data_IF_927231676741
#
_entry.id   IF_927231676741
#
_cell.length_a   1.000
_cell.length_b   1.000
_cell.length_c   1.000
_cell.angle_alpha   90.00
_cell.angle_beta   90.00
_cell.angle_gamma   90.00
#
_symmetry.space_group_name_H-M   'P 1'
#
loop_
_entity.id
_entity.type
_entity.pdbx_description
1 polymer ?
#
# COMPACT_ATOMS: atom_id res chain seq x y z
N UNK A 1 -6.40 -35.51 77.12
CA UNK A 1 -7.04 -34.52 76.08
C UNK A 1 -6.10 -33.89 74.99
N UNK A 2 -6.16 -34.47 73.36
CA UNK A 2 -5.28 -34.08 72.69
C UNK A 2 -5.37 -32.80 71.95
N UNK A 3 -4.64 -31.65 71.69
CA UNK A 3 -5.38 -30.92 71.08
C UNK A 3 -5.11 -30.90 69.52
N UNK A 4 -6.13 -30.59 68.20
CA UNK A 4 -6.52 -31.09 66.99
C UNK A 4 -5.74 -29.53 66.94
N UNK A 5 -4.61 -29.68 65.83
CA UNK A 5 -4.40 -28.21 65.07
C UNK A 5 -4.95 -28.47 63.71
N UNK A 6 -5.95 -27.72 63.82
CA UNK A 6 -6.51 -27.35 62.07
C UNK A 6 -5.49 -26.12 61.46
N UNK A 7 -4.59 -27.08 60.53
CA UNK A 7 -4.05 -25.96 59.66
C UNK A 7 -5.17 -25.33 58.77
N UNK A 8 -5.86 -24.32 58.57
CA UNK A 8 -6.28 -23.62 57.23
C UNK A 8 -5.09 -23.25 56.62
N UNK A 9 -4.94 -23.91 54.85
CA UNK A 9 -4.39 -23.58 54.45
C UNK A 9 -5.42 -22.56 53.77
N UNK A 10 -4.77 -20.89 53.18
CA UNK A 10 -5.01 -20.38 52.13
C UNK A 10 -5.09 -20.55 51.23
N UNK A 11 -5.82 -21.02 50.47
CA UNK A 11 -5.29 -21.14 48.51
C UNK A 11 -5.74 -19.52 48.16
N UNK A 12 -4.70 -18.98 47.74
CA UNK A 12 -4.40 -18.02 47.00
C UNK A 12 -4.56 -18.29 45.99
N UNK A 13 -6.10 -17.99 44.85
CA UNK A 13 -6.83 -18.35 43.83
C UNK A 13 -5.85 -16.83 43.25
N UNK A 14 -4.36 -17.27 42.68
CA UNK A 14 -4.37 -16.37 41.49
C UNK A 14 -5.11 -16.47 40.60
N UNK A 15 -6.03 -15.09 40.30
CA UNK A 15 -7.00 -14.82 39.61
C UNK A 15 -5.82 -14.97 38.02
N UNK A 16 -5.54 -15.39 37.29
CA UNK A 16 -4.91 -15.42 35.95
C UNK A 16 -5.99 -14.30 35.00
N UNK A 17 -4.76 -13.36 34.93
CA UNK A 17 -5.08 -12.27 33.84
C UNK A 17 -4.99 -13.09 32.69
N UNK A 18 -6.48 -12.90 32.11
CA UNK A 18 -6.42 -13.43 30.88
C UNK A 18 -5.61 -12.82 29.87
N UNK A 19 -4.55 -13.94 29.12
CA UNK A 19 -3.47 -13.51 28.47
C UNK A 19 -3.93 -12.77 27.40
N UNK A 20 -3.65 -11.49 26.80
CA UNK A 20 -3.84 -11.19 26.17
C UNK A 20 -3.91 -11.17 24.70
N UNK A 21 -5.19 -11.00 23.99
CA UNK A 21 -5.47 -11.50 22.47
C UNK A 21 -4.55 -11.04 21.28
N UNK A 22 -3.79 -11.95 20.48
CA UNK A 22 -2.72 -11.43 19.88
C UNK A 22 -3.65 -10.23 18.81
N UNK A 23 -4.56 -9.72 18.69
CA UNK A 23 -5.72 -8.89 18.29
C UNK A 23 -5.44 -7.43 18.74
N UNK A 24 -5.35 -7.83 20.07
CA UNK A 24 -5.15 -6.90 21.21
C UNK A 24 -3.73 -5.97 20.70
N UNK A 25 -2.60 -7.04 21.12
CA UNK A 25 -1.10 -6.55 20.13
C UNK A 25 -1.33 -6.15 18.69
N UNK A 26 -1.63 -6.39 18.25
CA UNK A 26 -1.81 -5.93 16.70
C UNK A 26 -2.49 -4.73 16.41
N UNK A 27 -4.03 -4.49 17.59
CA UNK A 27 -4.32 -3.24 17.60
C UNK A 27 -3.67 -2.12 18.27
N UNK A 28 -2.93 -2.21 19.42
CA UNK A 28 -2.26 -1.59 20.48
C UNK A 28 -0.93 -1.45 19.16
N UNK A 29 -0.29 -2.40 18.58
CA UNK A 29 0.94 -1.92 17.63
C UNK A 29 0.58 -0.90 16.51
N UNK A 30 -0.07 -1.25 15.84
CA UNK A 30 -1.33 -0.31 15.07
C UNK A 30 -1.46 1.37 15.24
N UNK A 31 -1.95 1.10 16.53
CA UNK A 31 -2.20 2.69 17.11
C UNK A 31 -0.79 3.17 17.36
N UNK A 32 0.24 2.47 17.61
CA UNK A 32 1.48 3.02 18.11
C UNK A 32 2.06 3.55 16.41
N UNK A 33 2.20 2.69 15.33
CA UNK A 33 2.50 2.97 14.12
C UNK A 33 1.32 3.98 13.64
N UNK A 34 0.07 4.49 13.60
CA UNK A 34 -0.30 5.54 13.04
C UNK A 34 0.18 6.82 13.88
N UNK A 35 0.60 6.85 14.31
CA UNK A 35 1.49 8.40 15.29
C UNK A 35 2.88 8.69 14.30
N UNK A 36 3.49 7.96 13.26
CA UNK A 36 4.19 8.30 12.30
C UNK A 36 3.71 9.52 11.54
N UNK A 37 4.76 10.76 11.47
CA UNK A 37 4.15 11.14 10.12
C UNK A 37 5.00 11.43 9.08
N UNK A 38 4.25 11.06 7.79
CA UNK A 38 5.25 10.86 6.60
C UNK A 38 6.44 12.22 6.22
N UNK A 39 7.71 11.77 6.18
CA UNK A 39 8.25 12.95 5.66
C UNK A 39 7.79 13.32 4.30
N UNK A 40 8.37 14.96 4.26
CA UNK A 40 7.97 15.48 2.88
C UNK A 40 8.53 15.78 1.93
N UNK A 41 8.45 15.88 1.02
CA UNK A 41 9.60 15.80 0.02
C UNK A 41 10.29 17.17 -0.64
N UNK A 42 11.44 16.81 -0.58
CA UNK A 42 11.90 17.89 -1.12
C UNK A 42 12.72 18.77 0.51
N UNK A 43 12.21 18.30 1.55
CA UNK A 43 12.85 18.45 2.85
C UNK A 43 13.83 17.89 3.37
N UNK A 44 15.04 18.36 3.79
CA UNK A 44 16.09 17.84 4.51
C UNK A 44 15.73 17.79 6.03
N UNK A 45 16.62 16.19 6.39
CA UNK A 45 16.04 15.88 7.50
C UNK A 45 17.44 15.62 8.09
N UNK A 46 17.47 15.34 9.31
CA UNK A 46 18.52 15.03 10.15
C UNK A 46 18.32 13.94 11.12
N UNK A 47 18.69 12.39 10.93
CA UNK A 47 17.94 11.55 11.68
C UNK A 47 19.01 10.28 11.32
N UNK A 48 18.93 9.83 13.02
CA UNK A 48 19.60 8.56 13.06
C UNK A 48 19.27 7.00 11.64
N UNK A 49 20.14 6.93 11.74
CA UNK A 49 19.96 5.53 10.30
C UNK A 49 21.27 4.77 10.80
N UNK A 50 20.95 3.91 10.96
CA UNK A 50 21.81 1.79 11.58
C UNK A 50 22.74 2.79 12.47
N UNK A 51 22.12 3.58 13.06
CA UNK A 51 23.34 3.78 14.26
C UNK A 51 23.92 5.17 14.27
N UNK A 52 24.07 5.31 12.79
CA UNK A 52 24.62 6.73 12.26
C UNK A 52 23.96 8.19 11.95
N UNK A 53 24.46 9.01 12.64
CA UNK A 53 23.54 10.58 12.23
C UNK A 53 23.79 10.72 10.81
N UNK A 54 22.43 10.50 10.17
CA UNK A 54 22.51 10.86 8.64
C UNK A 54 22.27 12.46 8.65
N UNK A 55 22.01 12.98 7.23
CA UNK A 55 21.49 13.90 6.66
C UNK A 55 21.29 13.82 5.54
N UNK A 56 20.26 14.05 5.08
CA UNK A 56 19.74 13.46 3.91
C UNK A 56 18.17 14.30 3.03
N UNK A 57 17.74 13.70 2.10
CA UNK A 57 16.34 13.84 1.95
C UNK A 57 15.74 12.44 2.12
N UNK A 58 14.01 12.27 2.53
CA UNK A 58 13.79 10.72 2.36
C UNK A 58 13.98 9.82 1.45
N UNK A 59 14.65 10.14 0.59
CA UNK A 59 15.32 9.13 -0.15
C UNK A 59 17.17 8.26 0.87
N UNK A 60 16.94 9.04 1.03
CA UNK A 60 18.16 8.45 2.02
C UNK A 60 18.25 7.94 3.07
N UNK A 61 16.86 7.65 3.36
CA UNK A 61 16.61 7.17 5.07
C UNK A 61 15.86 5.78 4.09
N UNK A 62 15.47 5.56 3.34
CA UNK A 62 14.42 4.50 2.51
C UNK A 62 14.68 2.88 2.56
N UNK A 63 14.04 2.15 3.53
CA UNK A 63 15.11 0.85 4.09
C UNK A 63 16.31 1.12 4.69
N UNK A 64 16.51 1.99 5.39
CA UNK A 64 17.72 2.07 5.96
C UNK A 64 17.74 2.45 7.78
N UNK A 65 16.37 2.78 8.11
CA UNK A 65 16.55 3.17 9.33
C UNK A 65 15.52 1.76 9.89
N UNK A 66 16.01 1.30 11.71
CA UNK A 66 15.32 0.78 12.35
C UNK A 66 14.17 1.09 13.28
N UNK A 67 13.82 -0.36 14.27
CA UNK A 67 12.81 -0.28 14.80
C UNK A 67 12.68 1.40 16.09
N UNK A 68 13.93 1.73 16.51
CA UNK A 68 14.16 2.43 17.35
C UNK A 68 14.18 3.75 17.06
N UNK A 69 14.79 3.71 16.22
CA UNK A 69 15.46 5.04 15.41
C UNK A 69 13.84 5.68 14.12
N UNK A 70 12.83 4.79 13.80
CA UNK A 70 11.65 4.95 12.91
C UNK A 70 10.97 5.58 14.82
N UNK A 71 10.41 4.87 15.63
CA UNK A 71 9.64 5.31 17.03
C UNK A 71 10.16 6.73 17.12
N UNK A 72 11.41 6.19 17.45
CA UNK A 72 11.97 7.87 18.45
C UNK A 72 11.95 9.64 17.84
N UNK A 73 12.07 9.02 16.14
CA UNK A 73 11.99 10.10 15.53
C UNK A 73 10.45 10.82 14.99
N UNK A 74 9.31 9.86 15.09
CA UNK A 74 8.11 10.22 15.17
C UNK A 74 7.93 10.10 13.20
N UNK A 75 8.73 10.08 12.71
CA UNK A 75 8.71 10.03 10.93
C UNK A 75 8.57 9.25 10.33
N UNK A 76 8.53 8.81 9.43
CA UNK A 76 8.21 7.62 8.54
C UNK A 76 8.81 8.10 6.69
N UNK A 77 9.15 7.09 6.00
CA UNK A 77 9.55 7.57 4.52
C UNK A 77 8.69 6.58 4.19
N UNK A 78 7.80 5.98 4.54
CA UNK A 78 6.73 5.50 3.79
C UNK A 78 6.39 4.47 4.40
N UNK A 79 5.75 3.18 3.37
CA UNK A 79 5.27 2.05 4.03
C UNK A 79 6.58 1.10 4.81
N UNK A 80 7.55 0.86 4.34
CA UNK A 80 8.65 0.24 4.36
C UNK A 80 8.83 0.36 6.10
N UNK A 81 8.77 1.93 6.64
CA UNK A 81 9.37 1.73 7.93
C UNK A 81 7.48 2.12 9.09
N UNK A 82 6.64 1.85 8.56
CA UNK A 82 5.42 1.38 9.33
C UNK A 82 5.49 0.21 9.69
N UNK A 83 5.67 -0.79 8.33
CA UNK A 83 5.73 -2.20 8.55
C UNK A 83 6.74 -2.43 9.66
N UNK A 84 8.15 -2.11 9.12
CA UNK A 84 9.14 -2.55 10.22
C UNK A 84 8.90 -1.97 11.18
N UNK A 85 8.19 -1.06 11.84
CA UNK A 85 7.60 -0.60 12.91
C UNK A 85 7.04 -1.59 13.43
N UNK A 86 6.00 -1.38 12.98
CA UNK A 86 5.25 -2.83 13.09
C UNK A 86 5.32 -3.87 13.65
N UNK A 87 5.87 -4.60 12.74
CA UNK A 87 6.87 -6.04 13.00
C UNK A 87 7.78 -5.82 14.12
N UNK A 88 8.47 -4.77 14.62
CA UNK A 88 9.38 -4.62 15.61
C UNK A 88 8.77 -4.75 16.93
N UNK A 89 7.80 -3.99 17.38
CA UNK A 89 6.79 -3.94 18.30
C UNK A 89 6.45 -5.57 18.32
N UNK A 90 5.54 -6.11 17.76
CA UNK A 90 4.98 -7.63 17.81
C UNK A 90 5.90 -8.62 18.11
N UNK A 91 7.38 -8.22 17.25
CA UNK A 91 8.44 -9.24 17.58
C UNK A 91 8.71 -9.55 18.85
N UNK A 92 8.60 -7.91 19.64
CA UNK A 92 9.45 -7.85 21.06
C UNK A 92 8.33 -8.83 22.34
N UNK A 93 7.49 -9.34 21.31
CA UNK A 93 6.49 -9.96 22.34
C UNK A 93 6.52 -11.42 22.32
N UNK A 94 7.33 -11.65 20.90
CA UNK A 94 8.16 -13.37 20.96
C UNK A 94 6.66 -13.69 20.00
N UNK A 95 5.73 -12.44 19.30
CA UNK A 95 5.24 -13.52 18.05
C UNK A 95 5.32 -13.80 16.99
N UNK A 96 4.77 -14.78 16.12
CA UNK A 96 5.70 -15.28 15.17
C UNK A 96 4.98 -14.43 13.66
N UNK A 97 6.19 -13.42 12.84
CA UNK A 97 5.86 -12.80 11.99
C UNK A 97 6.57 -13.31 10.71
N UNK A 98 5.97 -12.27 9.64
CA UNK A 98 6.25 -12.37 8.08
C UNK A 98 6.18 -10.96 7.42
N UNK A 99 7.08 -10.82 7.65
CA UNK A 99 7.31 -9.45 6.35
C UNK A 99 7.02 -9.62 5.58
N UNK A 100 6.57 -8.70 4.45
CA UNK A 100 6.34 -9.09 2.79
C UNK A 100 6.35 -7.81 2.43
N UNK A 101 7.29 -7.57 1.64
CA UNK A 101 7.15 -7.00 0.28
C UNK A 101 6.38 -7.57 -1.28
N UNK A 102 5.61 -6.49 -1.69
CA UNK A 102 5.24 -6.25 -2.44
C UNK A 102 5.54 -5.52 -3.86
N UNK A 103 4.78 -5.40 -5.03
CA UNK A 103 4.60 -4.76 -5.80
C UNK A 103 3.30 -4.45 -6.51
N UNK A 104 2.18 -3.25 -6.67
CA UNK A 104 1.68 -3.04 -7.41
C UNK A 104 1.39 -3.96 -8.94
N UNK A 105 0.37 -4.32 -8.84
CA UNK A 105 -0.34 -4.69 -10.21
C UNK A 105 -1.36 -3.86 -11.11
N UNK A 106 -0.66 -2.96 -11.69
CA UNK A 106 -1.46 -1.97 -12.48
C UNK A 106 0.03 -1.31 -13.58
N UNK A 107 -0.83 -0.24 -14.77
CA UNK A 107 -0.35 -0.44 -15.71
C UNK A 107 1.26 0.63 -15.41
N UNK A 108 0.60 1.36 -14.58
CA UNK A 108 1.67 2.37 -14.11
C UNK A 108 2.88 1.87 -13.54
N UNK A 109 2.16 0.86 -12.66
CA UNK A 109 3.25 0.14 -12.53
C UNK A 109 4.63 -0.34 -12.62
N UNK A 110 4.09 -0.95 -14.52
CA UNK A 110 4.77 -1.15 -15.91
C UNK A 110 5.38 0.06 -16.59
N UNK A 111 5.38 1.04 -16.36
CA UNK A 111 5.27 2.05 -16.71
C UNK A 111 6.96 3.02 -15.99
N UNK A 112 6.47 2.56 -14.72
CA UNK A 112 7.53 3.59 -13.72
C UNK A 112 8.65 2.58 -13.14
N UNK A 113 8.42 1.56 -13.17
CA UNK A 113 9.00 0.36 -12.90
C UNK A 113 9.45 0.48 -11.28
N UNK A 114 8.61 1.37 -10.04
CA UNK A 114 8.58 1.60 -9.04
C UNK A 114 7.80 2.09 -7.81
N UNK A 115 6.65 1.15 -8.09
CA UNK A 115 5.59 1.04 -7.44
C UNK A 115 5.52 -0.07 -6.34
N UNK A 116 5.28 0.07 -5.10
CA UNK A 116 4.61 -1.25 -4.35
C UNK A 116 4.61 -1.15 -3.16
N UNK A 117 4.46 -2.05 -2.14
CA UNK A 117 3.78 -1.64 -0.66
C UNK A 117 4.51 -3.00 0.20
N UNK A 118 4.15 -2.92 1.40
CA UNK A 118 4.81 -3.39 2.35
C UNK A 118 3.36 -3.87 3.48
N UNK A 119 3.64 -4.82 3.84
CA UNK A 119 2.78 -5.58 4.44
C UNK A 119 3.09 -6.46 5.95
N UNK A 120 2.36 -7.06 6.63
CA UNK A 120 3.21 -7.81 7.88
C UNK A 120 1.97 -8.99 7.85
N UNK A 121 2.32 -10.54 7.91
CA UNK A 121 1.67 -11.49 8.42
C UNK A 121 1.80 -11.86 9.47
N UNK A 122 0.70 -11.62 10.68
CA UNK A 122 1.14 -11.98 11.82
C UNK A 122 0.21 -13.35 12.03
N UNK A 123 1.16 -13.85 12.83
CA UNK A 123 0.92 -15.56 13.01
C UNK A 123 -0.03 -15.84 14.47
N UNK A 124 -1.42 -15.94 14.76
CA UNK A 124 -2.10 -16.28 15.94
C UNK A 124 -1.53 -17.60 16.12
N UNK A 125 -1.54 -17.68 17.52
CA UNK A 125 -0.89 -18.87 18.49
C UNK A 125 -2.26 -19.45 18.96
N UNK A 126 -3.20 -19.00 18.97
CA UNK A 126 -4.67 -19.69 19.31
C UNK A 126 -5.19 -20.22 18.77
N UNK A 127 -5.44 -20.03 17.09
CA UNK A 127 -6.35 -20.04 16.38
C UNK A 127 -5.08 -20.74 15.09
N UNK A 128 -3.97 -20.74 14.87
CA UNK A 128 -2.91 -21.31 14.44
C UNK A 128 -2.78 -20.29 12.87
N UNK A 129 -3.45 -19.39 13.05
CA UNK A 129 -4.07 -19.07 11.07
C UNK A 129 -2.95 -17.71 11.38
N UNK A 130 -2.89 -17.03 10.07
CA UNK A 130 -2.08 -15.70 9.39
C UNK A 130 -2.97 -14.97 9.62
N UNK A 131 -3.30 -13.76 10.14
CA UNK A 131 -3.61 -12.36 9.93
C UNK A 131 -2.74 -11.53 8.65
N UNK A 132 -2.96 -11.07 8.08
CA UNK A 132 -2.69 -9.98 7.22
C UNK A 132 -2.85 -8.62 7.59
N UNK A 133 -1.93 -8.03 7.67
CA UNK A 133 -2.27 -6.65 8.17
C UNK A 133 -1.40 -5.71 7.18
N UNK A 134 -1.89 -4.36 6.93
CA UNK A 134 -1.22 -3.09 6.66
C UNK A 134 -0.67 -2.41 7.47
N UNK A 135 0.05 -1.86 8.29
CA UNK A 135 0.43 -1.05 9.15
C UNK A 135 0.39 0.50 8.48
N UNK A 136 0.53 0.60 7.13
CA UNK A 136 0.48 2.01 6.67
C UNK A 136 -0.63 2.43 6.22
N UNK A 137 -1.73 1.61 5.96
CA UNK A 137 -3.25 1.76 5.82
C UNK A 137 -4.22 1.65 7.11
N UNK A 138 -3.30 1.10 8.51
CA UNK A 138 -3.92 1.41 9.96
C UNK A 138 -4.69 -0.21 9.75
N UNK A 139 -4.92 -0.91 8.89
CA UNK A 139 -5.80 -1.73 8.65
C UNK A 139 -5.36 -3.15 8.57
N UNK A 140 -6.28 -4.28 9.23
CA UNK A 140 -6.17 -5.68 9.01
C UNK A 140 -7.12 -6.31 8.05
N UNK A 141 -6.41 -6.79 6.76
CA UNK A 141 -6.82 -6.69 5.62
C UNK A 141 -7.52 -8.24 5.42
N UNK A 142 -6.53 -8.73 6.36
CA UNK A 142 -7.23 -10.66 6.31
C UNK A 142 -7.23 -11.26 7.82
N UNK A 143 -8.43 -11.81 8.66
CA UNK A 143 -7.68 -12.14 9.47
C UNK A 143 -7.26 -13.80 9.43
N UNK A 144 -7.76 -14.01 8.40
CA UNK A 144 -7.67 -16.00 7.66
C UNK A 144 -6.90 -15.81 6.26
N UNK A 145 -5.76 -15.21 6.29
CA UNK A 145 -4.85 -15.26 5.29
C UNK A 145 -4.13 -16.41 4.74
N UNK A 146 -4.31 -17.22 3.77
CA UNK A 146 -3.92 -17.87 2.63
C UNK A 146 -2.36 -17.61 2.72
N UNK A 147 -1.37 -18.02 3.55
CA UNK A 147 -0.18 -17.52 3.19
C UNK A 147 0.82 -18.20 2.05
N UNK A 148 -0.29 -19.43 1.07
CA UNK A 148 0.33 -19.86 0.13
C UNK A 148 -0.30 -18.60 -1.15
N UNK A 149 -0.73 -18.14 -0.82
CA UNK A 149 -1.69 -17.59 -1.72
C UNK A 149 -0.21 -16.20 -2.57
N UNK A 150 -0.30 -16.13 -3.53
CA UNK A 150 0.90 -14.77 -4.35
C UNK A 150 0.49 -13.42 -4.17
N UNK A 151 -1.12 -13.36 -4.18
CA UNK A 151 -1.55 -11.84 -4.25
C UNK A 151 -2.61 -11.70 -3.15
N UNK A 152 -2.43 -10.35 -2.83
CA UNK A 152 -3.56 -9.54 -1.96
C UNK A 152 -4.19 -8.36 -2.37
N UNK A 153 -5.31 -8.02 -2.12
CA UNK A 153 -6.17 -6.94 -2.68
C UNK A 153 -5.95 -5.96 -1.32
N UNK A 154 -5.53 -5.03 -1.35
CA UNK A 154 -5.85 -3.60 -0.20
C UNK A 154 -6.66 -2.59 -0.30
N UNK A 155 -6.91 -1.57 0.12
CA UNK A 155 -7.78 -0.52 -0.50
C UNK A 155 -6.39 0.85 -1.28
N UNK A 156 -5.34 0.49 -1.28
CA UNK A 156 -4.64 0.90 -1.92
C UNK A 156 -4.43 0.37 -3.43
N UNK A 157 -4.63 -0.84 -3.34
CA UNK A 157 -4.76 -2.10 -4.91
C UNK A 157 -4.48 -3.21 -4.73
N UNK A 158 -3.88 -3.55 -5.74
CA UNK A 158 -3.72 -5.23 -5.94
C UNK A 158 -2.16 -5.48 -6.09
N UNK A 159 -1.67 -6.63 -5.36
CA UNK A 159 -0.56 -6.73 -4.92
C UNK A 159 -0.14 -7.75 -5.16
N UNK A 160 1.43 -8.10 -6.22
CA UNK A 160 1.98 -9.54 -5.86
C UNK A 160 3.22 -9.31 -5.15
N UNK A 161 3.59 -11.07 -4.43
CA UNK A 161 3.84 -10.82 -3.23
C UNK A 161 5.48 -11.20 -4.40
N UNK A 162 6.68 -10.61 -3.45
CA UNK A 162 7.77 -10.50 -4.25
C UNK A 162 9.07 -11.30 -3.17
N UNK A 163 8.13 -10.84 -1.47
CA UNK A 163 9.10 -11.20 -0.24
C UNK A 163 8.33 -11.81 0.37
N UNK A 164 8.43 -13.30 0.80
CA UNK A 164 7.79 -13.23 2.11
C UNK A 164 8.77 -13.96 2.85
N UNK A 165 9.00 -13.51 4.16
CA UNK A 165 9.94 -13.98 4.95
C UNK A 165 9.99 -13.30 6.58
N UNK A 166 11.18 -13.04 7.29
CA UNK A 166 11.79 -12.64 8.19
C UNK A 166 12.09 -11.15 7.75
N UNK A 167 11.82 -10.00 8.81
CA UNK A 167 12.05 -8.54 8.29
C UNK A 167 13.89 -8.51 8.49
N UNK A 168 14.47 -9.03 9.29
CA UNK A 168 16.11 -9.60 9.57
C UNK A 168 16.71 -10.09 7.78
N UNK A 169 16.45 -10.78 7.76
CA UNK A 169 16.90 -11.69 6.31
C UNK A 169 16.21 -10.92 4.66
N UNK A 170 15.78 -9.45 5.03
CA UNK A 170 15.13 -9.00 4.13
C UNK A 170 16.67 -8.53 3.74
N UNK A 171 16.68 -8.69 1.94
CA UNK A 171 17.99 -8.63 1.10
C UNK A 171 17.55 -7.25 0.93
N UNK A 172 17.06 -6.49 0.82
CA UNK A 172 16.68 -5.10 0.40
C UNK A 172 17.34 -3.53 1.13
N UNK A 173 18.39 -3.29 1.47
CA UNK A 173 18.96 -2.18 2.49
C UNK A 173 19.45 -0.52 1.90
N UNK A 174 18.59 -0.36 0.39
CA UNK A 174 18.75 0.75 -0.05
C UNK A 174 17.23 0.85 -1.21
N UNK A 175 17.86 2.30 -1.25
CA UNK A 175 16.23 2.47 -2.10
C UNK A 175 17.22 1.90 -3.53
N UNK A 176 18.17 2.15 -4.42
CA UNK A 176 18.33 1.29 -5.41
C UNK A 176 18.42 -0.04 -5.65
N UNK A 177 18.69 -1.06 -4.35
CA UNK A 177 17.44 -2.00 -4.63
C UNK A 177 16.69 -2.47 -4.40
N UNK A 178 15.75 -1.27 -3.77
CA UNK A 178 14.41 -1.48 -3.71
C UNK A 178 13.81 -1.58 -5.14
N UNK A 179 14.41 -0.21 -5.81
CA UNK A 179 13.81 -0.34 -7.06
C UNK A 179 13.93 -1.54 -8.35
N UNK A 180 15.56 -2.11 -7.86
CA UNK A 180 15.87 -3.19 -8.86
C UNK A 180 15.06 -4.38 -8.24
N UNK A 181 14.39 -4.97 -6.97
CA UNK A 181 13.61 -5.74 -6.12
C UNK A 181 12.21 -5.07 -6.81
N UNK A 182 11.70 -4.45 -7.12
CA UNK A 182 10.16 -4.21 -7.79
C UNK A 182 10.32 -4.38 -9.22
N UNK A 183 11.16 -4.16 -9.82
CA UNK A 183 11.66 -4.38 -11.35
C UNK A 183 11.61 -5.68 -11.71
N UNK A 184 12.55 -6.44 -10.59
CA UNK A 184 12.46 -8.31 -10.73
C UNK A 184 11.32 -8.53 -10.59
N UNK A 185 10.59 -7.91 -9.56
CA UNK A 185 8.82 -8.79 -8.81
C UNK A 185 7.87 -8.53 -10.16
N UNK A 186 8.07 -7.41 -10.74
CA UNK A 186 6.90 -7.14 -11.93
C UNK A 186 7.41 -8.00 -13.63
N UNK A 187 8.53 -8.91 -13.27
CA UNK A 187 8.74 -9.47 -14.54
C UNK A 187 8.52 -10.68 -13.91
N UNK A 188 8.32 -11.20 -12.67
CA UNK A 188 7.69 -12.32 -11.91
C UNK A 188 6.71 -12.84 -12.08
N UNK A 189 5.86 -11.79 -11.97
CA UNK A 189 4.17 -11.94 -12.82
C UNK A 189 4.04 -12.79 -14.02
N UNK A 190 3.21 -13.80 -13.76
CA UNK A 190 2.36 -14.50 -14.70
C UNK A 190 1.66 -13.57 -15.90
N UNK A 191 1.70 -13.90 -16.98
CA UNK A 191 0.55 -12.97 -18.13
C UNK A 191 -1.21 -13.16 -17.62
N UNK A 192 -1.31 -14.23 -17.15
CA UNK A 192 -2.86 -14.92 -16.68
C UNK A 192 -3.06 -13.87 -14.96
N UNK A 193 -2.07 -13.68 -14.51
CA UNK A 193 -2.30 -12.95 -13.18
C UNK A 193 -2.31 -11.04 -13.27
N UNK A 194 -1.35 -10.61 -14.67
CA UNK A 194 -1.66 -9.50 -15.16
C UNK A 194 -3.13 -9.02 -15.41
N UNK A 195 -3.64 -10.02 -16.62
CA UNK A 195 -4.56 -9.84 -16.96
C UNK A 195 -5.96 -9.75 -16.38
N UNK A 196 -6.10 -11.03 -15.08
CA UNK A 196 -7.08 -11.07 -14.00
C UNK A 196 -7.24 -9.83 -13.44
N UNK A 197 -5.92 -9.15 -12.49
CA UNK A 197 -5.66 -8.21 -12.05
C UNK A 197 -5.69 -7.01 -12.17
N UNK A 198 -5.40 -6.14 -13.67
CA UNK A 198 -5.41 -5.31 -13.70
C UNK A 198 -6.34 -5.04 -14.08
N UNK A 199 -7.15 -3.52 -14.44
CA UNK A 199 -8.79 -3.02 -15.01
C UNK A 199 -8.00 -1.77 -16.07
N UNK A 200 -8.45 -2.36 -17.74
CA UNK A 200 -8.45 -1.58 -18.49
C UNK A 200 -9.33 0.19 -18.25
N UNK A 201 -8.47 0.93 -18.22
CA UNK A 201 -9.05 2.16 -18.70
C UNK A 201 -9.43 2.56 -20.19
N UNK A 202 -10.59 2.37 -20.57
CA UNK A 202 -11.04 2.88 -21.62
C UNK A 202 -11.79 4.78 -21.50
N UNK A 203 -10.67 5.59 -22.16
CA UNK A 203 -11.11 7.05 -22.49
C UNK A 203 -12.09 7.39 -23.21
N UNK A 204 -12.80 8.12 -22.83
CA UNK A 204 -14.06 9.17 -23.61
C UNK A 204 -13.94 10.47 -23.27
N UNK A 205 -14.89 11.07 -24.27
CA UNK A 205 -14.57 12.65 -24.27
C UNK A 205 -16.17 12.75 -23.87
N UNK A 206 -16.85 13.56 -23.40
CA UNK A 206 -17.72 14.46 -23.54
C UNK A 206 -17.94 15.45 -24.53
N UNK A 207 -19.23 16.07 -24.86
CA UNK A 207 -19.28 17.09 -25.54
C UNK A 207 -18.39 18.76 -25.21
N UNK A 208 -18.12 18.71 -23.83
CA UNK A 208 -17.60 19.85 -23.08
C UNK A 208 -16.48 19.76 -23.58
N UNK A 209 -15.57 18.89 -23.43
CA UNK A 209 -13.81 18.84 -23.70
C UNK A 209 -13.62 19.47 -25.46
N UNK A 210 -14.87 19.92 -26.24
CA UNK A 210 -14.18 20.48 -27.46
C UNK A 210 -14.78 21.69 -27.42
N UNK A 211 -13.96 22.90 -27.79
CA UNK A 211 -14.53 24.22 -28.53
C UNK A 211 -15.53 24.06 -29.75
N UNK A 212 -16.10 25.29 -30.43
CA UNK A 212 -16.90 25.63 -31.34
C UNK A 212 -16.22 24.95 -32.44
N UNK A 213 -14.75 25.02 -32.46
CA UNK A 213 -13.94 24.54 -34.18
C UNK A 213 -13.54 23.31 -34.25
N UNK A 214 -14.67 22.34 -33.03
CA UNK A 214 -13.82 20.98 -32.30
C UNK A 214 -12.74 20.65 -31.53
N UNK A 215 -11.98 21.59 -31.73
CA UNK A 215 -10.82 22.01 -30.75
C UNK A 215 -10.78 20.98 -29.73
N UNK A 216 -10.02 20.41 -28.94
CA UNK A 216 -10.10 20.18 -27.40
C UNK A 216 -9.85 21.04 -26.66
N UNK A 217 -10.14 21.39 -26.05
CA UNK A 217 -10.19 22.41 -24.45
C UNK A 217 -9.46 22.45 -23.61
N UNK A 218 -8.48 21.51 -23.62
CA UNK A 218 -6.76 21.03 -23.52
C UNK A 218 -6.15 20.59 -24.23
N UNK A 219 -4.83 21.35 -25.10
CA UNK A 219 -4.55 21.42 -26.26
C UNK A 219 -3.83 19.61 -25.85
N UNK A 220 -3.15 19.32 -24.63
CA UNK A 220 -2.08 18.34 -24.56
C UNK A 220 -3.27 16.84 -24.80
N UNK A 221 -4.82 16.75 -24.90
CA UNK A 221 -5.82 15.70 -24.44
C UNK A 221 -5.70 15.24 -25.83
N UNK A 222 -5.56 15.43 -26.82
CA UNK A 222 -5.08 14.45 -28.06
C UNK A 222 -4.18 13.31 -27.85
N UNK A 223 -3.20 14.08 -27.49
CA UNK A 223 -1.63 13.05 -27.25
C UNK A 223 -1.96 12.12 -26.28
N UNK A 224 -2.52 12.62 -25.33
CA UNK A 224 -2.80 12.00 -23.89
C UNK A 224 -4.15 10.36 -24.61
N UNK A 225 -4.80 10.82 -24.93
CA UNK A 225 -5.72 9.46 -25.51
C UNK A 225 -4.86 9.10 -26.18
N UNK A 226 -4.30 9.56 -27.46
CA UNK A 226 -3.41 8.28 -28.45
C UNK A 226 -2.55 7.33 -28.19
N UNK A 227 -1.81 8.02 -26.75
CA UNK A 227 -0.61 7.22 -26.09
C UNK A 227 -1.22 6.01 -24.93
N UNK A 228 -2.49 6.84 -23.95
CA UNK A 228 -3.40 5.97 -23.33
C UNK A 228 -4.09 5.42 -23.45
N UNK A 229 -4.69 5.20 -25.00
CA UNK A 229 -5.73 4.26 -25.02
C UNK A 229 -4.79 3.10 -25.47
N UNK A 230 -3.94 2.85 -26.34
CA UNK A 230 -2.63 2.01 -26.31
C UNK A 230 -1.72 1.54 -25.61
N UNK A 231 -1.89 1.94 -23.91
CA UNK A 231 -1.00 1.81 -23.46
C UNK A 231 -0.89 0.26 -22.85
N UNK A 232 -1.86 -0.49 -22.77
CA UNK A 232 -2.48 -1.42 -22.69
C UNK A 232 -1.40 -2.71 -23.32
N UNK A 233 -1.75 -2.45 -24.77
CA UNK A 233 -1.02 -3.31 -25.84
C UNK A 233 -0.01 -2.91 -25.95
N UNK A 234 1.13 -1.48 -25.30
CA UNK A 234 2.20 -1.77 -25.89
C UNK A 234 2.92 -2.49 -24.68
N UNK A 235 2.19 -2.60 -23.22
CA UNK A 235 2.67 -3.24 -22.07
C UNK A 235 2.44 -4.76 -22.40
N UNK A 236 1.42 -5.32 -23.74
CA UNK A 236 1.41 -6.67 -23.89
C UNK A 236 0.33 -6.79 -22.67
N UNK A 237 -0.56 -6.31 -21.89
CA UNK A 237 -1.56 -6.72 -21.04
C UNK A 237 -3.10 -7.31 -22.13
N UNK A 238 -3.45 -7.93 -21.25
CA UNK A 238 -4.79 -8.28 -22.27
C UNK A 238 -5.72 -8.17 -20.67
N UNK A 239 -5.92 -7.09 -19.97
CA UNK A 239 -6.94 -7.34 -19.30
C UNK A 239 -8.28 -7.98 -19.12
N UNK A 240 -8.78 -8.46 -18.23
CA UNK A 240 -10.27 -9.34 -18.55
C UNK A 240 -11.36 -8.36 -17.98
N UNK A 241 -10.87 -7.46 -17.37
CA UNK A 241 -11.82 -5.98 -17.26
C UNK A 241 -11.81 -4.81 -17.78
N UNK A 242 -12.92 -3.95 -17.93
CA UNK A 242 -12.40 -2.63 -18.07
C UNK A 242 -13.42 -1.39 -17.67
N UNK A 243 -13.43 -0.49 -17.79
CA UNK A 243 -13.70 0.54 -17.15
C UNK A 243 -14.10 2.06 -17.92
N UNK A 244 -15.12 2.81 -18.52
CA UNK A 244 -15.29 3.43 -18.79
C UNK A 244 -14.92 4.88 -17.96
N UNK A 245 -13.84 5.38 -18.60
CA UNK A 245 -13.41 7.43 -17.95
C UNK A 245 -13.93 8.27 -19.02
N UNK A 246 -15.05 8.97 -18.66
CA UNK A 246 -14.97 10.33 -19.49
C UNK A 246 -14.58 11.14 -18.87
N UNK A 247 -14.07 11.96 -19.89
CA UNK A 247 -13.45 13.46 -19.55
C UNK A 247 -14.20 14.38 -19.77
N UNK A 248 -14.58 15.77 -18.92
CA UNK A 248 -15.29 16.88 -19.57
C UNK A 248 -14.47 17.88 -18.99
N UNK A 249 -15.12 19.15 -19.60
CA UNK A 249 -14.31 20.48 -19.60
C UNK A 249 -13.67 20.89 -17.69
N UNK A 250 -13.11 21.25 -16.58
CA UNK A 250 -12.70 21.24 -15.42
C UNK A 250 -12.91 22.68 -15.25
N UNK A 251 -12.58 23.56 -16.72
CA UNK A 251 -12.63 24.89 -16.31
C UNK A 251 -11.37 25.45 -16.12
N UNK A 252 -11.29 26.83 -15.98
CA UNK A 252 -9.87 27.60 -16.28
C UNK A 252 -8.62 26.50 -15.28
N UNK A 253 -7.61 26.43 -15.51
CA UNK A 253 -6.43 26.11 -14.01
C UNK A 253 -5.82 24.73 -14.66
N UNK A 254 -5.20 24.07 -13.56
CA UNK A 254 -4.29 22.60 -13.91
C UNK A 254 -4.78 21.67 -12.58
N UNK A 255 -6.38 22.14 -11.88
CA UNK A 255 -7.03 20.69 -11.15
C UNK A 255 -7.91 19.82 -12.05
N UNK A 256 -8.27 18.91 -11.53
CA UNK A 256 -9.26 18.15 -11.81
C UNK A 256 -9.31 17.20 -11.03
N UNK A 257 -10.50 16.42 -10.90
CA UNK A 257 -11.54 15.35 -10.03
C UNK A 257 -11.95 13.98 -10.77
N UNK A 258 -12.02 12.90 -10.11
CA UNK A 258 -12.76 11.73 -10.81
C UNK A 258 -13.78 11.37 -9.78
N UNK A 259 -15.10 10.98 -10.25
CA UNK A 259 -16.04 10.15 -9.41
C UNK A 259 -16.55 9.40 -10.13
N UNK A 260 -17.33 8.38 -9.86
CA UNK A 260 -17.16 7.09 -10.02
C UNK A 260 -19.50 7.23 -10.48
N UNK A 261 -19.53 7.40 -11.65
CA UNK A 261 -20.80 7.81 -12.20
C UNK A 261 -21.83 6.44 -12.15
N UNK A 262 -20.99 5.02 -12.57
CA UNK A 262 -22.00 4.04 -12.55
C UNK A 262 -20.50 2.75 -12.15
N UNK A 263 -20.87 1.50 -11.68
CA UNK A 263 -20.00 0.67 -11.06
C UNK A 263 -19.17 0.38 -12.17
N UNK A 264 -19.01 0.55 -13.17
CA UNK A 264 -17.84 -0.05 -14.17
C UNK A 264 -17.58 1.87 -15.03
N UNK A 265 -17.59 3.07 -14.50
CA UNK A 265 -18.00 4.27 -15.43
C UNK A 265 -17.73 5.30 -14.37
N UNK A 266 -16.57 6.32 -14.44
CA UNK A 266 -16.30 7.51 -13.80
C UNK A 266 -16.10 8.94 -15.23
N UNK A 267 -16.62 9.92 -14.68
CA UNK A 267 -16.78 10.71 -15.23
C UNK A 267 -15.65 11.90 -14.48
N UNK A 268 -14.56 12.00 -15.00
CA UNK A 268 -13.15 13.27 -14.81
C UNK A 268 -13.43 14.39 -14.98
N UNK A 269 -13.40 15.10 -14.45
CA UNK A 269 -13.59 16.82 -14.67
C UNK A 269 -11.60 17.06 -15.00
N UNK A 270 -11.14 17.89 -16.08
CA UNK A 270 -9.85 17.93 -16.63
C UNK A 270 -9.66 19.79 -16.63
N UNK A 271 -9.04 20.57 -15.98
CA UNK A 271 -8.70 21.59 -16.26
C UNK A 271 -7.49 21.84 -17.44
N UNK A 272 -7.95 23.01 -18.19
CA UNK A 272 -7.72 23.14 -19.49
C UNK A 272 -5.90 23.53 -19.45
N UNK A 273 -5.27 23.42 -18.34
CA UNK A 273 -3.86 23.73 -18.07
C UNK A 273 -3.27 22.62 -17.87
N UNK A 274 -4.16 21.51 -17.60
CA UNK A 274 -3.51 20.04 -16.75
C UNK A 274 -2.28 19.54 -18.06
N UNK A 275 -1.64 19.33 -16.87
CA UNK A 275 -0.53 18.42 -17.78
C UNK A 275 -0.94 17.51 -19.09
N UNK A 276 -2.41 16.26 -18.67
CA UNK A 276 -1.60 15.19 -19.30
C UNK A 276 -1.31 14.70 -19.96
N UNK A 277 -0.34 14.02 -18.29
CA UNK A 277 0.87 13.08 -18.88
C UNK A 277 0.67 11.89 -18.37
N UNK A 278 1.83 10.56 -17.80
CA UNK A 278 1.94 9.79 -17.58
C UNK A 278 1.56 9.72 -15.98
N UNK A 279 1.75 10.78 -15.27
CA UNK A 279 1.15 11.12 -13.92
C UNK A 279 -0.23 11.38 -13.54
N UNK A 280 -1.10 11.84 -14.62
CA UNK A 280 -2.55 11.92 -14.73
C UNK A 280 -3.05 10.75 -14.60
N UNK A 281 -2.31 9.98 -15.56
CA UNK A 281 -2.45 8.55 -16.54
C UNK A 281 -2.48 8.00 -15.09
N UNK A 282 -1.31 7.46 -13.96
CA UNK A 282 -1.52 6.79 -12.46
C UNK A 282 -2.27 7.13 -11.38
N UNK A 283 -2.59 8.59 -11.66
CA UNK A 283 -3.58 9.39 -10.69
C UNK A 283 -4.98 8.84 -10.83
N UNK A 284 -5.21 9.00 -12.38
CA UNK A 284 -6.56 8.27 -12.79
C UNK A 284 -6.82 6.70 -12.34
N UNK A 285 -5.88 5.84 -12.64
CA UNK A 285 -5.59 4.52 -12.58
C UNK A 285 -5.76 4.61 -11.14
N UNK A 286 -4.87 4.44 -10.55
CA UNK A 286 -4.89 4.70 -8.95
C UNK A 286 -6.17 5.00 -8.26
N UNK A 287 -6.64 5.88 -8.67
CA UNK A 287 -8.01 6.61 -8.24
C UNK A 287 -9.39 5.70 -8.28
N UNK A 288 -9.13 4.98 -9.75
CA UNK A 288 -10.27 4.57 -10.09
C UNK A 288 -10.56 3.26 -9.10
N UNK A 289 -8.58 2.33 -9.10
CA UNK A 289 -8.80 1.01 -8.53
C UNK A 289 -9.21 0.72 -6.98
N UNK A 290 -8.78 1.86 -6.37
CA UNK A 290 -9.30 2.47 -5.16
C UNK A 290 -10.80 1.82 -4.56
N UNK A 291 -11.28 3.07 -5.66
CA UNK A 291 -12.82 2.99 -5.61
C UNK A 291 -13.71 1.89 -6.03
N UNK A 292 -12.91 0.94 -6.81
CA UNK A 292 -13.76 -0.36 -7.16
C UNK A 292 -13.35 -1.36 -5.73
N UNK A 293 -12.19 -1.19 -5.05
CA UNK A 293 -12.02 -1.84 -3.97
C UNK A 293 -12.66 -1.35 -2.63
N UNK A 294 -13.83 -0.87 -3.00
CA UNK A 294 -14.48 -0.02 -2.33
C UNK A 294 -15.75 -0.80 -2.20
N UNK A 295 -16.23 -0.68 -1.02
CA UNK A 295 -18.36 -1.63 -0.91
C UNK A 295 -18.61 -0.52 -1.95
N UNK A 296 -19.89 -0.54 -2.81
CA UNK A 296 -20.47 0.38 -2.99
C UNK A 296 -21.38 0.97 -1.92
N UNK A 297 -21.49 2.67 -1.80
CA UNK A 297 -22.31 3.25 -1.05
C UNK A 297 -23.66 3.34 -1.56
#
# INVERSE_FOLDING_TARGET
>A
MRPIVLVVGLVMALSATAAASVQDDVDAALAQVAKLEMMKAGRTYSLPARGEATTGRIEDFLCRRELDEILSSGLSTGCGDHAAAFYGLLRAKGISLRYIQVVELSAASLLDGFSGHTAVAVKDPQTDRWILVDPTNNKVLSKEWDSSSQIFHSPAGRFWIGYIGRLEDYPVKTPAQLKTSFRRMLRMVPAADWDHEVVRLDFNSTASMFRADGSFVNSRYSAFLERYSQVYDDLGLQPEKWVTVEFADGGPGWQGDCKRTRADAWKCSVGRESAMNQQWFTWVERYVMRQLNEPPH
#
